data_IF_034500513545
#
_entry.id   IF_034500513545
#
_cell.length_a   1.000
_cell.length_b   1.000
_cell.length_c   1.000
_cell.angle_alpha   90.00
_cell.angle_beta   90.00
_cell.angle_gamma   90.00
#
_symmetry.space_group_name_H-M   'P 1'
#
loop_
_entity.id
_entity.type
_entity.pdbx_description
1 polymer ?
#
# COMPACT_ATOMS: atom_id res chain seq x y z
N UNK A 1 -4.40 8.50 -44.08
CA UNK A 1 -4.89 8.20 -42.86
C UNK A 1 -4.31 9.41 -41.86
N UNK A 2 -4.91 10.48 -42.01
CA UNK A 2 -4.34 11.80 -41.58
C UNK A 2 -4.76 11.69 -39.80
N UNK A 3 -3.50 11.77 -38.96
CA UNK A 3 -3.28 11.62 -37.56
C UNK A 3 -4.03 13.12 -37.46
N UNK A 4 -4.97 13.23 -36.56
CA UNK A 4 -5.29 14.71 -36.40
C UNK A 4 -4.43 14.36 -34.82
N UNK A 5 -3.48 15.43 -35.18
CA UNK A 5 -3.24 15.94 -33.75
C UNK A 5 -3.37 16.31 -32.65
N UNK A 6 -4.22 15.21 -31.75
CA UNK A 6 -5.13 15.40 -30.37
C UNK A 6 -4.47 16.51 -29.26
N UNK A 7 -3.29 16.94 -29.78
CA UNK A 7 -2.06 17.64 -28.61
C UNK A 7 -2.23 19.01 -28.35
N UNK A 8 -3.52 19.97 -28.88
CA UNK A 8 -3.15 21.15 -28.73
C UNK A 8 -4.28 21.92 -28.33
N UNK A 9 -5.76 21.09 -27.77
CA UNK A 9 -6.69 21.67 -27.21
C UNK A 9 -7.05 21.25 -25.74
N UNK A 10 -6.15 20.85 -24.60
CA UNK A 10 -5.75 20.91 -23.49
C UNK A 10 -5.28 22.13 -23.19
N UNK A 11 -5.30 22.90 -23.82
CA UNK A 11 -5.16 24.89 -23.08
C UNK A 11 -5.62 25.17 -22.07
N UNK A 12 -5.32 25.20 -20.67
CA UNK A 12 -5.47 26.18 -19.59
C UNK A 12 -6.96 26.26 -19.23
N UNK A 13 -8.06 25.88 -19.55
CA UNK A 13 -9.21 26.50 -19.20
C UNK A 13 -9.85 25.41 -18.33
N UNK A 14 -9.55 24.33 -17.40
CA UNK A 14 -9.58 23.15 -16.82
C UNK A 14 -9.44 23.21 -15.60
N UNK A 15 -8.49 24.02 -15.00
CA UNK A 15 -7.61 23.67 -13.25
C UNK A 15 -9.23 23.61 -12.38
N UNK A 16 -10.03 24.35 -12.54
CA UNK A 16 -11.13 24.25 -11.52
C UNK A 16 -12.03 22.71 -11.66
N UNK A 17 -11.49 21.85 -12.57
CA UNK A 17 -12.41 20.61 -13.40
C UNK A 17 -11.11 19.55 -12.40
N UNK A 18 -9.81 19.87 -11.79
CA UNK A 18 -8.86 19.07 -11.44
C UNK A 18 -9.65 18.40 -9.77
N UNK A 19 -9.50 17.17 -9.91
CA UNK A 19 -10.53 16.27 -8.79
C UNK A 19 -9.57 17.09 -7.29
N UNK A 20 -10.12 17.23 -5.78
CA UNK A 20 -9.80 17.32 -5.23
C UNK A 20 -8.27 17.12 -4.68
N UNK A 21 -8.43 15.97 -4.24
CA UNK A 21 -7.20 15.20 -3.49
C UNK A 21 -6.30 15.15 -4.77
N UNK A 22 -5.87 15.24 -6.00
CA UNK A 22 -4.68 15.48 -6.58
C UNK A 22 -4.49 16.76 -6.37
N UNK A 23 -5.56 18.00 -6.39
CA UNK A 23 -4.72 19.29 -6.35
C UNK A 23 -4.16 19.13 -4.79
N UNK A 24 -4.63 18.35 -3.93
CA UNK A 24 -4.10 18.48 -2.70
C UNK A 24 -2.65 17.56 -2.37
N UNK A 25 -2.27 16.25 -3.01
CA UNK A 25 -1.35 16.18 -2.87
C UNK A 25 -0.55 16.68 -3.70
N UNK A 26 -0.73 17.28 -5.33
CA UNK A 26 0.39 17.72 -5.94
C UNK A 26 1.08 19.38 -5.27
N UNK A 27 -0.25 19.95 -4.28
CA UNK A 27 0.02 20.76 -3.98
C UNK A 27 1.14 20.58 -2.73
N UNK A 28 0.79 19.46 -1.75
CA UNK A 28 1.62 19.31 -0.84
C UNK A 28 3.55 18.62 -1.36
N UNK A 29 3.31 18.27 -2.53
CA UNK A 29 4.83 17.73 -2.72
C UNK A 29 5.22 19.33 -3.28
N UNK A 30 4.73 20.41 -4.10
CA UNK A 30 5.07 21.19 -4.68
C UNK A 30 5.48 21.99 -3.46
N UNK A 31 4.80 22.35 -2.38
CA UNK A 31 5.38 23.06 -1.27
C UNK A 31 6.35 22.69 -0.33
N UNK A 32 6.52 21.36 -0.24
CA UNK A 32 7.57 20.88 0.24
C UNK A 32 9.20 21.13 -0.18
N UNK A 33 9.87 21.31 0.94
CA UNK A 33 11.29 21.81 0.58
C UNK A 33 11.77 20.43 -0.23
N UNK A 34 12.96 20.70 -1.20
CA UNK A 34 13.44 19.31 -2.52
C UNK A 34 14.52 19.08 -1.14
N UNK A 35 15.08 17.62 -0.66
CA UNK A 35 15.78 17.11 -0.27
C UNK A 35 16.53 15.96 -1.12
N UNK A 36 17.15 16.10 -1.58
CA UNK A 36 18.19 15.27 -3.01
C UNK A 36 18.94 14.30 -2.11
N UNK A 37 18.90 12.83 -2.57
CA UNK A 37 19.89 12.16 -1.97
C UNK A 37 21.31 12.91 -2.44
N UNK A 38 21.94 12.63 -1.66
CA UNK A 38 23.92 12.87 -1.93
C UNK A 38 24.08 12.33 -3.46
N UNK A 39 24.60 13.30 -4.17
CA UNK A 39 25.20 12.75 -5.19
C UNK A 39 24.47 12.42 -7.17
N UNK A 40 23.15 12.78 -6.30
CA UNK A 40 21.65 12.80 -7.72
C UNK A 40 20.88 13.76 -7.40
N UNK A 41 19.70 13.68 -8.01
CA UNK A 41 19.04 14.55 -8.54
C UNK A 41 17.71 14.16 -8.40
N UNK A 42 17.71 12.77 -7.44
CA UNK A 42 16.37 11.93 -6.95
C UNK A 42 16.04 12.55 -5.66
N UNK A 43 14.40 13.08 -5.82
CA UNK A 43 14.17 14.17 -4.61
C UNK A 43 13.48 12.79 -3.40
N UNK A 44 13.54 13.02 -2.14
CA UNK A 44 13.37 11.75 -1.28
C UNK A 44 12.54 12.65 -0.12
N UNK A 45 12.45 13.89 -0.47
CA UNK A 45 11.84 15.07 0.52
C UNK A 45 10.38 14.39 1.20
N UNK A 46 9.59 14.32 0.06
CA UNK A 46 8.21 13.68 0.75
C UNK A 46 8.11 12.43 1.22
N UNK A 47 9.28 11.53 0.82
CA UNK A 47 9.49 10.45 1.63
C UNK A 47 9.93 9.95 2.70
N UNK A 48 10.85 11.19 2.90
CA UNK A 48 11.19 11.45 4.81
C UNK A 48 10.18 11.73 5.34
N UNK A 49 8.63 12.98 5.03
CA UNK A 49 8.43 13.82 5.43
C UNK A 49 7.30 12.73 5.36
N UNK A 50 6.53 11.67 4.64
CA UNK A 50 5.46 10.67 4.79
C UNK A 50 6.26 9.46 6.17
N UNK A 51 7.72 9.42 6.01
CA UNK A 51 7.68 8.08 7.11
C UNK A 51 7.92 9.18 8.66
N UNK A 52 8.23 10.31 8.84
CA UNK A 52 7.75 11.01 10.04
C UNK A 52 6.35 10.76 10.68
N UNK A 53 5.74 11.22 9.27
CA UNK A 53 3.98 11.67 9.68
C UNK A 53 3.56 10.41 10.33
N UNK A 54 4.10 9.48 9.11
CA UNK A 54 3.49 7.99 9.59
C UNK A 54 4.29 6.73 11.28
N UNK A 55 5.12 7.66 11.27
CA UNK A 55 5.66 7.62 12.88
C UNK A 55 5.17 8.55 13.77
N UNK A 56 4.68 9.65 13.49
CA UNK A 56 3.86 10.12 14.37
C UNK A 56 2.64 9.87 14.76
N UNK A 57 2.03 8.78 13.49
CA UNK A 57 0.72 8.17 13.75
C UNK A 57 0.51 7.15 14.43
N UNK A 58 1.38 6.21 14.69
CA UNK A 58 2.23 5.46 15.06
C UNK A 58 1.67 5.65 16.45
N UNK A 59 2.95 6.88 16.46
CA UNK A 59 2.90 6.50 17.99
C UNK A 59 1.54 7.38 19.17
N UNK A 60 0.66 8.34 17.93
CA UNK A 60 -0.37 8.18 18.31
C UNK A 60 -1.37 7.23 19.21
N UNK A 61 -1.48 6.23 17.47
CA UNK A 61 -2.34 5.14 18.24
C UNK A 61 -2.04 3.83 19.37
N UNK A 62 -0.73 4.45 19.33
CA UNK A 62 -0.17 3.54 20.59
C UNK A 62 -0.68 3.99 22.18
N UNK A 63 -0.25 5.16 22.12
CA UNK A 63 -1.23 6.10 22.64
C UNK A 63 -3.00 6.19 23.32
N UNK A 64 -3.28 6.06 22.18
CA UNK A 64 -5.04 5.51 22.22
C UNK A 64 -4.98 4.37 22.72
N UNK A 65 -4.40 3.47 22.63
CA UNK A 65 -4.82 1.93 22.99
C UNK A 65 -4.22 1.51 24.36
N UNK A 66 -3.29 2.56 24.48
CA UNK A 66 -2.73 2.55 26.24
C UNK A 66 -3.39 3.33 27.09
N UNK A 67 -3.88 4.56 26.51
CA UNK A 67 -4.14 5.30 27.64
C UNK A 67 -5.94 5.31 27.61
N UNK A 68 -6.81 5.02 26.59
CA UNK A 68 -8.07 4.98 26.54
C UNK A 68 -8.37 3.52 26.37
N UNK A 69 -8.09 2.71 25.94
CA UNK A 69 -8.60 1.28 25.80
C UNK A 69 -7.89 0.20 26.96
N UNK A 70 -6.95 1.07 27.40
CA UNK A 70 -5.89 0.30 28.82
C UNK A 70 -5.21 -0.96 28.47
N UNK A 71 -4.82 -0.83 27.19
CA UNK A 71 -3.88 -1.90 26.74
C UNK A 71 -2.74 -1.87 27.42
N UNK A 72 -2.08 -3.53 27.30
CA UNK A 72 -0.58 -3.05 28.36
C UNK A 72 0.19 -2.49 27.19
N UNK A 73 0.53 -1.52 28.01
CA UNK A 73 1.67 -0.52 27.31
C UNK A 73 3.20 -2.02 26.90
N UNK A 74 3.91 -1.35 26.03
CA UNK A 74 5.07 -2.39 25.34
C UNK A 74 4.87 -3.94 24.80
N UNK A 75 3.22 -4.09 25.29
CA UNK A 75 2.90 -5.88 25.12
C UNK A 75 3.38 -5.42 23.45
N UNK A 76 3.83 -6.91 22.81
CA UNK A 76 3.91 -7.35 21.42
C UNK A 76 2.64 -6.63 20.60
N UNK A 77 1.49 -7.10 21.00
CA UNK A 77 -0.19 -7.13 20.56
C UNK A 77 -0.27 -5.79 20.51
N UNK A 78 -0.24 -4.93 20.99
CA UNK A 78 -0.91 -3.11 21.48
C UNK A 78 0.10 -2.68 20.50
N UNK A 79 1.61 -3.02 20.47
CA UNK A 79 2.42 -2.34 19.30
C UNK A 79 1.92 -2.71 18.03
N UNK A 80 1.75 -4.12 17.88
CA UNK A 80 1.38 -5.04 16.08
C UNK A 80 -0.21 -4.14 16.02
N UNK A 81 -0.70 -3.65 17.08
CA UNK A 81 -2.41 -3.13 16.24
C UNK A 81 -2.24 -1.81 16.27
N UNK A 82 -1.18 -0.72 16.79
CA UNK A 82 -0.46 0.05 16.45
C UNK A 82 -0.13 0.60 15.32
N UNK A 83 0.30 -0.55 14.67
CA UNK A 83 1.25 -0.92 13.09
C UNK A 83 -0.08 -0.91 12.17
N UNK A 84 -0.98 -1.90 12.56
CA UNK A 84 -2.05 -2.13 11.80
C UNK A 84 -3.21 -0.80 11.76
N UNK A 85 -3.22 -0.18 12.72
CA UNK A 85 -4.32 1.36 12.89
C UNK A 85 -3.12 2.32 11.60
N UNK A 86 -1.90 2.14 11.81
CA UNK A 86 -1.11 2.85 11.10
C UNK A 86 -1.15 2.67 9.41
N UNK A 87 -1.04 1.29 9.28
CA UNK A 87 -1.18 0.83 8.14
C UNK A 87 -2.67 0.99 7.16
N UNK A 88 -3.71 1.01 8.38
CA UNK A 88 -4.94 1.35 7.87
C UNK A 88 -5.41 2.76 7.42
N UNK A 89 -4.32 3.52 8.22
CA UNK A 89 -4.54 4.95 7.85
C UNK A 89 -3.91 5.38 6.37
N UNK A 90 -2.70 5.35 6.52
CA UNK A 90 -2.11 4.69 5.08
C UNK A 90 -2.95 4.64 3.80
N UNK A 91 -3.37 3.63 3.85
CA UNK A 91 -4.25 3.24 2.75
C UNK A 91 -5.45 3.76 2.74
N UNK A 92 -6.11 4.29 3.59
CA UNK A 92 -7.69 5.04 3.59
C UNK A 92 -7.19 6.75 3.24
N UNK A 93 -5.73 7.06 3.51
CA UNK A 93 -5.37 8.26 2.67
C UNK A 93 -4.48 8.39 0.86
N UNK A 94 -4.62 6.75 1.17
CA UNK A 94 -3.06 6.89 -0.48
C UNK A 94 -5.10 5.84 -1.17
N UNK A 95 -5.82 5.64 -1.39
CA UNK A 95 -6.28 4.37 -1.87
C UNK A 95 -7.48 5.88 -3.03
N UNK A 96 -8.41 6.62 -1.96
CA UNK A 96 -8.69 7.43 -2.63
C UNK A 96 -8.01 8.92 -3.56
N UNK A 97 -6.57 8.91 -3.35
CA UNK A 97 -6.20 9.92 -4.62
C UNK A 97 -5.26 9.16 -5.05
N UNK A 98 -5.10 7.86 -5.51
CA UNK A 98 -4.73 6.65 -6.27
C UNK A 98 -5.91 6.87 -7.23
N UNK A 99 -7.32 6.56 -7.14
CA UNK A 99 -8.34 6.51 -7.74
C UNK A 99 -8.50 7.67 -8.71
N UNK A 100 -8.69 8.67 -7.83
CA UNK A 100 -9.15 10.26 -8.60
C UNK A 100 -7.66 10.53 -9.64
N UNK A 101 -6.65 10.09 -9.43
CA UNK A 101 -5.85 10.30 -10.19
C UNK A 101 -5.56 9.72 -11.18
N UNK A 102 -5.67 8.40 -11.55
CA UNK A 102 -5.44 7.07 -12.36
C UNK A 102 -6.66 7.66 -13.02
N UNK A 103 -7.93 8.01 -12.63
CA UNK A 103 -9.16 8.65 -13.80
C UNK A 103 -8.89 9.75 -14.12
N UNK A 104 -7.92 10.61 -14.11
CA UNK A 104 -7.29 11.69 -14.62
C UNK A 104 -6.51 12.20 -16.14
N UNK A 105 -5.84 10.58 -16.14
CA UNK A 105 -5.13 10.56 -17.54
C UNK A 105 -5.89 9.24 -18.28
N UNK A 106 -5.62 8.68 -19.46
CA UNK A 106 -5.91 7.76 -19.73
C UNK A 106 -4.88 6.07 -19.23
N UNK A 107 -6.05 5.26 -18.94
CA UNK A 107 -5.06 4.01 -18.71
C UNK A 107 -3.98 3.52 -19.91
N UNK A 108 -2.88 3.43 -19.56
CA UNK A 108 -1.58 2.80 -20.42
C UNK A 108 -0.60 2.51 -19.04
N UNK A 109 -0.17 1.34 -18.68
CA UNK A 109 0.94 0.64 -18.26
C UNK A 109 1.87 1.67 -18.04
N UNK A 110 2.33 1.45 -19.58
CA UNK A 110 3.76 2.32 -19.91
C UNK A 110 3.85 3.37 -20.20
N UNK A 111 2.84 4.25 -19.63
CA UNK A 111 2.63 5.63 -19.77
C UNK A 111 3.64 7.08 -19.27
N UNK A 112 4.20 7.28 -20.29
CA UNK A 112 5.09 8.19 -19.44
C UNK A 112 4.71 9.94 -18.79
N UNK A 113 5.42 10.09 -17.97
CA UNK A 113 5.06 11.41 -17.06
C UNK A 113 5.90 12.67 -18.03
N UNK A 114 6.45 12.65 -19.08
CA UNK A 114 6.89 13.81 -20.03
C UNK A 114 5.86 13.58 -20.33
N UNK A 115 5.49 15.28 -20.58
CA UNK A 115 4.41 15.93 -21.42
C UNK A 115 3.24 16.33 -20.57
N UNK A 116 2.87 15.39 -19.62
CA UNK A 116 1.43 15.62 -18.85
C UNK A 116 1.38 16.94 -17.84
N UNK A 117 0.48 17.50 -17.34
CA UNK A 117 0.36 18.67 -16.94
C UNK A 117 1.31 18.40 -15.47
N UNK A 118 1.67 19.58 -15.12
CA UNK A 118 2.80 19.93 -14.04
C UNK A 118 1.75 19.19 -12.75
N UNK A 119 0.98 19.91 -12.43
CA UNK A 119 0.08 19.40 -11.02
C UNK A 119 -0.45 17.47 -10.93
N UNK A 120 -0.32 17.29 -12.29
CA UNK A 120 -0.10 15.08 -12.60
C UNK A 120 0.92 14.95 -12.13
N UNK A 121 2.06 15.26 -12.76
CA UNK A 121 2.91 14.52 -12.22
C UNK A 121 3.54 14.75 -11.05
N UNK A 122 3.29 16.38 -10.33
CA UNK A 122 3.53 16.29 -9.06
C UNK A 122 2.42 15.42 -8.08
N UNK A 123 1.20 14.91 -8.04
CA UNK A 123 0.55 14.00 -7.59
C UNK A 123 0.99 13.39 -7.43
N UNK A 124 1.53 12.33 -9.00
CA UNK A 124 2.08 11.14 -9.24
C UNK A 124 2.90 10.43 -8.26
N UNK A 125 3.98 11.84 -8.06
CA UNK A 125 5.33 11.92 -7.39
C UNK A 125 5.21 12.07 -5.89
N UNK A 126 3.92 12.45 -5.60
CA UNK A 126 3.34 12.75 -4.01
C UNK A 126 2.95 11.55 -3.70
N UNK A 127 2.28 10.72 -4.13
CA UNK A 127 1.50 8.87 -3.94
C UNK A 127 2.80 8.20 -3.92
N UNK A 128 3.72 8.41 -4.96
CA UNK A 128 4.75 7.06 -4.71
C UNK A 128 5.71 7.46 -3.68
N UNK A 129 5.78 8.39 -3.70
CA UNK A 129 6.81 9.14 -2.16
C UNK A 129 6.07 8.83 -0.99
N UNK A 130 5.06 8.96 -0.97
CA UNK A 130 3.78 8.48 0.76
C UNK A 130 3.84 7.48 0.66
N UNK A 131 3.52 6.40 -0.13
CA UNK A 131 4.14 4.66 -0.22
C UNK A 131 5.37 5.14 0.39
N UNK A 132 6.54 5.22 -0.43
CA UNK A 132 8.02 4.91 -0.27
C UNK A 132 8.01 5.39 1.62
N UNK A 133 7.73 6.02 1.57
CA UNK A 133 7.47 6.71 2.92
C UNK A 133 7.10 5.78 4.29
N UNK A 134 5.46 5.72 3.92
CA UNK A 134 5.36 4.92 4.53
C UNK A 134 6.12 3.22 4.64
N UNK A 135 6.51 2.79 3.61
CA UNK A 135 7.56 1.51 3.71
C UNK A 135 8.57 1.45 4.34
N UNK A 136 9.10 2.87 4.56
CA UNK A 136 9.92 3.26 5.15
C UNK A 136 10.09 3.45 6.74
N UNK A 137 8.79 4.08 6.98
CA UNK A 137 8.35 4.05 8.60
C UNK A 137 8.76 2.42 9.24
N UNK A 138 7.21 1.84 8.40
CA UNK A 138 7.01 0.48 8.70
C UNK A 138 8.31 -0.77 9.01
N UNK A 139 9.15 -0.58 7.71
CA UNK A 139 10.40 -1.31 8.04
C UNK A 139 11.09 -0.92 9.35
N UNK A 140 11.56 0.33 9.48
CA UNK A 140 12.25 1.18 10.95
C UNK A 140 11.15 0.12 11.90
N UNK A 141 10.23 0.50 12.16
CA UNK A 141 9.10 0.22 13.47
C UNK A 141 9.24 -0.94 13.73
N UNK A 142 9.28 -2.19 12.37
CA UNK A 142 9.73 -3.43 12.64
C UNK A 142 10.93 -3.79 13.11
N UNK A 143 12.04 -3.49 12.63
CA UNK A 143 13.07 -3.47 13.11
C UNK A 143 13.26 -3.08 14.81
N UNK A 144 12.58 -1.49 14.96
CA UNK A 144 12.74 -1.58 16.53
C UNK A 144 11.97 -2.34 17.60
N UNK A 145 10.80 -2.66 16.92
CA UNK A 145 9.83 -3.45 17.28
C UNK A 145 10.61 -5.02 17.93
N UNK A 146 11.40 -5.35 17.37
CA UNK A 146 12.17 -6.56 17.14
C UNK A 146 13.61 -6.92 17.69
N UNK A 147 14.00 -5.22 18.76
CA UNK A 147 15.20 -4.95 19.27
C UNK A 147 16.25 -5.34 17.85
N UNK A 148 16.09 -4.61 16.53
CA UNK A 148 16.96 -5.00 15.37
C UNK A 148 17.27 -6.21 14.86
N UNK A 149 16.24 -7.27 15.34
CA UNK A 149 16.74 -8.54 14.61
C UNK A 149 15.58 -8.69 13.68
N UNK A 150 15.56 -9.58 12.59
CA UNK A 150 15.17 -10.15 11.69
C UNK A 150 14.55 -11.80 12.09
N UNK A 151 13.46 -11.75 12.09
CA UNK A 151 12.83 -13.42 12.43
C UNK A 151 12.27 -13.69 10.66
N UNK A 152 12.41 -15.67 10.64
CA UNK A 152 12.06 -15.94 9.53
C UNK A 152 10.85 -15.39 8.65
N UNK A 153 9.82 -15.22 9.89
CA UNK A 153 8.73 -14.62 9.31
C UNK A 153 7.93 -13.27 8.84
N UNK A 154 9.56 -12.95 8.95
CA UNK A 154 9.56 -10.79 8.49
C UNK A 154 10.18 -10.80 7.31
N UNK A 155 10.99 -11.94 6.62
CA UNK A 155 11.85 -12.29 5.81
C UNK A 155 10.57 -11.76 4.34
N UNK A 156 9.70 -12.31 3.93
CA UNK A 156 8.66 -12.20 2.98
C UNK A 156 8.03 -10.90 3.13
N UNK A 157 7.41 -9.98 4.25
CA UNK A 157 7.46 -8.83 4.17
C UNK A 157 8.30 -7.63 3.99
N UNK A 158 9.94 -7.55 5.01
CA UNK A 158 10.53 -7.27 4.53
C UNK A 158 10.97 -7.27 2.27
N UNK A 159 11.01 -8.10 2.34
CA UNK A 159 11.45 -8.31 0.61
C UNK A 159 10.46 -8.01 -0.22
N UNK A 160 9.04 -7.92 0.27
CA UNK A 160 7.81 -6.96 -0.03
C UNK A 160 8.62 -5.63 -0.67
N UNK A 161 8.12 -4.83 1.00
CA UNK A 161 8.47 -3.45 0.92
C UNK A 161 9.83 -3.11 0.06
N UNK A 162 10.97 -3.67 0.33
CA UNK A 162 12.11 -3.94 -1.06
C UNK A 162 11.52 -3.80 -2.29
N UNK A 163 11.27 -4.66 -2.65
CA UNK A 163 10.99 -4.84 -3.95
C UNK A 163 9.79 -3.79 -4.27
N UNK A 164 8.73 -3.09 -3.44
CA UNK A 164 8.26 -2.10 -3.94
C UNK A 164 8.86 -0.72 -3.88
N UNK A 165 9.50 -0.74 -3.28
CA UNK A 165 10.60 0.83 -3.21
C UNK A 165 11.59 0.86 -4.37
N UNK A 166 11.87 0.04 -4.50
CA UNK A 166 13.09 -0.30 -6.21
C UNK A 166 11.90 -0.21 -7.15
N UNK A 167 10.77 -0.79 -7.53
CA UNK A 167 9.84 -0.29 -8.64
C UNK A 167 9.66 0.57 -8.34
N UNK A 168 8.76 1.45 -7.38
CA UNK A 168 8.25 2.82 -7.34
C UNK A 168 9.73 3.61 -7.78
N UNK A 169 10.78 3.55 -7.14
CA UNK A 169 12.01 4.62 -7.65
C UNK A 169 12.13 4.33 -8.96
N UNK A 170 12.56 2.97 -9.34
CA UNK A 170 12.91 2.67 -10.16
C UNK A 170 11.98 3.79 -11.86
N UNK A 171 10.42 3.68 -11.51
CA UNK A 171 9.33 4.49 -12.48
C UNK A 171 9.71 5.66 -11.89
N UNK A 172 9.89 6.25 -10.56
CA UNK A 172 10.69 7.84 -11.19
C UNK A 172 11.53 8.39 -11.45
N UNK A 173 12.48 7.34 -11.43
CA UNK A 173 13.94 7.95 -12.23
C UNK A 173 13.58 7.81 -13.70
N UNK A 174 13.23 6.57 -14.20
CA UNK A 174 12.34 6.95 -15.59
C UNK A 174 11.46 7.87 -16.57
N UNK A 175 10.87 8.50 -15.37
CA UNK A 175 9.50 9.07 -15.77
C UNK A 175 8.47 8.42 -16.28
N UNK A 176 8.38 6.30 -16.19
CA UNK A 176 7.36 5.95 -16.99
C UNK A 176 7.10 5.08 -16.32
N UNK A 177 5.98 4.57 -16.75
CA UNK A 177 5.10 3.31 -15.55
C UNK A 177 4.41 3.51 -15.05
N UNK A 178 4.36 4.91 -14.47
CA UNK A 178 4.11 5.64 -13.20
C UNK A 178 1.97 4.87 -13.25
N UNK A 179 1.46 4.69 -14.35
CA UNK A 179 0.24 3.99 -14.15
C UNK A 179 -0.10 2.69 -13.48
N UNK A 180 0.96 1.65 -14.44
CA UNK A 180 0.93 0.27 -13.59
C UNK A 180 1.59 0.36 -12.56
N UNK A 181 2.76 1.13 -11.82
CA UNK A 181 2.96 1.23 -10.25
C UNK A 181 1.44 1.38 -9.97
N UNK A 182 1.31 2.51 -9.44
CA UNK A 182 -0.04 3.16 -9.07
C UNK A 182 -1.36 2.31 -9.23
N UNK A 183 -1.93 1.43 -10.19
CA UNK A 183 -2.62 0.37 -10.46
C UNK A 183 -2.17 -0.82 -9.59
N UNK A 184 -1.14 -0.89 -9.04
CA UNK A 184 -0.95 -2.06 -8.34
C UNK A 184 -0.83 -1.64 -7.02
N UNK A 185 -0.44 -0.46 -6.85
CA UNK A 185 -0.52 -0.10 -5.31
C UNK A 185 -1.89 0.15 -4.76
N UNK A 186 -2.64 0.69 -6.02
CA UNK A 186 -4.18 0.55 -5.53
C UNK A 186 -5.02 -0.91 -5.07
N UNK A 187 -4.72 -1.87 -6.06
CA UNK A 187 -4.98 -3.07 -6.10
C UNK A 187 -4.59 -4.23 -4.20
N UNK A 188 -3.10 -3.17 -4.07
CA UNK A 188 -2.75 -3.88 -3.07
C UNK A 188 -3.40 -3.34 -2.03
N UNK A 189 -3.26 -1.70 -1.45
CA UNK A 189 -3.95 -0.76 -0.47
C UNK A 189 -5.43 -1.31 -0.41
N UNK A 190 -6.05 -1.49 -1.19
CA UNK A 190 -7.57 -1.72 -1.19
C UNK A 190 -8.12 -2.67 0.20
N UNK A 191 -7.43 -3.62 -0.05
CA UNK A 191 -7.25 -4.42 0.76
C UNK A 191 -7.05 -4.50 2.61
N UNK A 192 -5.96 -3.70 2.40
CA UNK A 192 -5.16 -3.47 3.93
C UNK A 192 -6.44 -2.42 4.84
N UNK A 193 -7.21 -1.91 4.54
CA UNK A 193 -7.78 -1.31 5.66
C UNK A 193 -8.52 -2.59 6.31
N UNK A 194 -8.84 -3.79 5.43
CA UNK A 194 -9.68 -4.92 5.90
C UNK A 194 -8.80 -5.68 7.21
N UNK A 195 -7.64 -6.18 6.43
CA UNK A 195 -6.67 -6.59 6.61
C UNK A 195 -6.11 -6.32 8.00
N UNK A 196 -5.88 -4.88 7.92
CA UNK A 196 -5.37 -4.33 9.51
C UNK A 196 -6.36 -4.59 10.58
N UNK A 197 -8.07 -4.41 10.10
CA UNK A 197 -8.99 -4.52 10.55
C UNK A 197 -9.37 -6.05 11.54
N UNK A 198 -8.68 -6.76 10.48
CA UNK A 198 -8.98 -8.20 11.21
C UNK A 198 -7.51 -8.40 12.16
N UNK A 199 -6.33 -8.17 11.97
CA UNK A 199 -5.59 -8.10 12.71
C UNK A 199 -5.76 -7.44 14.35
N UNK A 200 -6.08 -6.47 14.05
CA UNK A 200 -6.60 -5.38 15.26
C UNK A 200 -7.71 -5.91 15.82
N UNK A 201 -9.23 -6.76 15.45
CA UNK A 201 -10.04 -6.66 16.12
C UNK A 201 -9.65 -7.97 16.75
N UNK A 202 -9.23 -8.97 16.35
CA UNK A 202 -8.68 -10.15 16.76
C UNK A 202 -7.69 -10.47 18.18
N UNK A 203 -6.56 -9.31 17.66
CA UNK A 203 -5.82 -9.19 19.14
C UNK A 203 -6.08 -8.28 20.40
N UNK A 204 -7.66 -7.47 19.64
CA UNK A 204 -8.20 -6.58 20.65
C UNK A 204 -8.86 -7.80 21.88
N UNK A 205 -9.27 -9.07 20.81
CA UNK A 205 -10.19 -9.64 21.92
C UNK A 205 -9.03 -10.49 22.64
N UNK A 206 -7.87 -10.60 22.54
CA UNK A 206 -6.86 -12.03 22.93
C UNK A 206 -6.20 -10.75 24.39
N UNK A 207 -6.26 -9.18 24.34
CA UNK A 207 -5.97 -8.40 24.96
C UNK A 207 -7.26 -8.49 25.96
N UNK A 208 -8.68 -8.30 25.56
CA UNK A 208 -9.55 -8.22 26.28
C UNK A 208 -10.02 -9.40 27.28
N UNK A 209 -9.54 -10.67 27.17
CA UNK A 209 -9.65 -11.77 27.65
C UNK A 209 -10.00 -11.66 29.32
N UNK A 210 -9.70 -10.82 30.12
CA UNK A 210 -10.10 -11.29 31.63
C UNK A 210 -11.61 -10.67 31.83
N UNK A 211 -11.93 -10.17 30.82
CA UNK A 211 -13.26 -9.20 30.90
C UNK A 211 -14.65 -9.32 30.39
N UNK A 212 -14.53 -10.98 29.82
CA UNK A 212 -15.74 -11.68 29.18
C UNK A 212 -15.68 -11.08 27.59
N UNK A 213 -17.14 -11.72 27.16
CA UNK A 213 -17.34 -11.09 25.84
C UNK A 213 -17.12 -9.68 25.85
N UNK A 214 -16.21 -9.14 25.15
CA UNK A 214 -16.19 -7.62 24.29
C UNK A 214 -17.09 -7.47 23.23
N UNK A 215 -17.40 -6.41 22.48
CA UNK A 215 -17.91 -6.14 21.72
C UNK A 215 -17.39 -6.84 20.38
N UNK A 216 -15.97 -6.85 20.19
CA UNK A 216 -15.14 -7.48 19.58
C UNK A 216 -15.18 -8.65 18.76
N UNK A 217 -16.00 -9.38 19.93
CA UNK A 217 -16.28 -10.73 19.46
C UNK A 217 -17.51 -11.13 18.54
N UNK A 218 -18.00 -9.76 18.70
CA UNK A 218 -19.59 -9.63 17.72
C UNK A 218 -18.95 -9.26 16.23
N UNK A 219 -18.09 -7.91 15.95
CA UNK A 219 -17.57 -7.61 15.51
C UNK A 219 -16.74 -8.06 14.38
N UNK A 220 -15.66 -9.02 15.07
CA UNK A 220 -14.49 -9.81 14.42
C UNK A 220 -14.77 -11.06 13.43
N UNK A 221 -15.95 -11.92 13.74
CA UNK A 221 -16.25 -12.40 12.18
C UNK A 221 -16.45 -11.73 11.21
N UNK A 222 -17.62 -10.67 10.68
CA UNK A 222 -17.65 -9.96 9.96
C UNK A 222 -16.37 -9.55 9.51
N UNK A 223 -15.87 -8.65 10.28
CA UNK A 223 -14.67 -8.17 9.39
C UNK A 223 -13.18 -8.93 9.25
N UNK A 224 -13.08 -10.50 9.50
CA UNK A 224 -12.84 -11.33 9.24
C UNK A 224 -13.32 -12.19 7.69
N UNK A 225 -14.09 -12.35 7.66
CA UNK A 225 -15.34 -12.56 6.07
C UNK A 225 -14.89 -11.46 5.34
N UNK A 226 -15.11 -10.50 5.37
CA UNK A 226 -14.86 -9.07 4.69
C UNK A 226 -13.61 -9.21 4.16
N UNK A 227 -12.50 -9.21 5.12
CA UNK A 227 -11.05 -9.41 4.68
C UNK A 227 -10.55 -10.16 3.80
N UNK A 228 -11.31 -11.52 4.27
CA UNK A 228 -11.14 -13.14 3.49
C UNK A 228 -11.63 -12.82 2.05
N UNK A 229 -12.77 -12.64 1.64
CA UNK A 229 -13.15 -12.41 0.61
C UNK A 229 -12.42 -11.07 -0.19
N UNK A 230 -12.53 -10.09 0.27
CA UNK A 230 -11.50 -9.13 -0.38
C UNK A 230 -9.97 -9.73 -0.99
N UNK A 231 -9.37 -9.73 0.08
CA UNK A 231 -8.17 -10.69 0.02
C UNK A 231 -7.86 -11.38 -0.66
N UNK A 232 -8.82 -12.38 -1.21
CA UNK A 232 -8.80 -13.58 -2.34
C UNK A 232 -9.15 -13.30 -3.05
N UNK A 233 -10.57 -12.25 -3.40
CA UNK A 233 -10.47 -11.67 -4.94
C UNK A 233 -9.46 -11.01 -5.36
N UNK A 234 -9.08 -10.36 -4.63
CA UNK A 234 -7.68 -9.08 -5.57
C UNK A 234 -6.35 -9.53 -5.51
N UNK A 235 -5.70 -10.46 -4.61
CA UNK A 235 -4.80 -11.10 -4.95
C UNK A 235 -4.91 -12.59 -6.05
N UNK A 236 -5.80 -13.60 -5.86
CA UNK A 236 -6.05 -14.71 -6.93
C UNK A 236 -6.80 -14.00 -8.04
N UNK A 237 -7.17 -12.91 -8.40
CA UNK A 237 -7.71 -13.12 -9.76
C UNK A 237 -7.77 -11.37 -9.78
N UNK A 238 -7.41 -9.93 -9.32
CA UNK A 238 -7.58 -8.89 -10.06
C UNK A 238 -5.76 -9.04 -10.25
N UNK A 239 -5.22 -8.99 -9.23
CA UNK A 239 -3.28 -8.84 -8.89
C UNK A 239 -3.00 -9.55 -10.24
N UNK A 240 -3.23 -10.45 -10.51
CA UNK A 240 -2.96 -11.47 -11.56
C UNK A 240 -3.19 -11.04 -13.05
N UNK A 241 -4.59 -10.65 -13.39
CA UNK A 241 -4.71 -10.11 -14.56
C UNK A 241 -4.24 -8.66 -14.96
N UNK A 242 -4.08 -8.01 -13.47
CA UNK A 242 -3.56 -6.78 -14.16
C UNK A 242 -2.03 -6.76 -14.70
N UNK A 243 -1.22 -7.68 -13.91
CA UNK A 243 0.31 -8.16 -14.32
C UNK A 243 -0.09 -8.78 -15.38
N UNK A 244 -0.94 -9.49 -15.95
CA UNK A 244 -0.97 -9.82 -17.15
C UNK A 244 -1.26 -8.64 -18.24
N UNK A 245 -1.76 -7.68 -18.45
CA UNK A 245 -1.88 -6.58 -19.08
C UNK A 245 -1.05 -5.41 -19.02
N UNK A 246 -0.44 -5.53 -17.87
CA UNK A 246 0.81 -4.68 -17.46
C UNK A 246 2.24 -4.89 -18.89
N UNK A 247 1.94 -6.55 -18.60
CA UNK A 247 2.99 -6.95 -19.44
C UNK A 247 2.44 -7.36 -20.88
N UNK A 248 1.45 -7.43 -21.03
CA UNK A 248 1.21 -7.35 -22.35
C UNK A 248 1.42 -5.67 -23.14
N UNK A 249 1.15 -4.55 -22.37
CA UNK A 249 1.10 -3.75 -22.73
C UNK A 249 3.07 -3.18 -22.86
N UNK A 250 3.73 -3.33 -22.06
CA UNK A 250 5.17 -2.78 -21.54
C UNK A 250 5.87 -3.69 -22.98
N UNK A 251 5.35 -5.24 -23.06
CA UNK A 251 6.24 -6.00 -23.76
C UNK A 251 5.88 -5.45 -25.82
N UNK A 252 4.90 -4.87 -25.85
CA UNK A 252 3.63 -4.07 -26.88
C UNK A 252 5.09 -3.38 -27.44
N UNK A 253 4.41 -2.88 -28.67
CA UNK A 253 5.43 -2.31 -29.28
C UNK A 253 5.67 -0.82 -29.28
N UNK A 254 4.41 -0.15 -28.46
CA UNK A 254 4.51 1.30 -28.23
C UNK A 254 4.96 1.29 -26.64
N UNK A 255 4.62 0.16 -25.58
CA UNK A 255 5.37 0.55 -24.51
C UNK A 255 6.75 0.00 -24.31
N UNK A 256 7.35 -0.23 -25.59
CA UNK A 256 8.67 -0.70 -25.60
C UNK A 256 9.08 0.84 -25.77
N UNK A 257 8.77 1.75 -26.68
CA UNK A 257 9.26 3.31 -26.75
C UNK A 257 9.50 4.13 -25.95
N UNK A 258 8.68 3.63 -24.19
CA UNK A 258 8.80 4.51 -23.16
C UNK A 258 9.25 3.40 -22.23
N UNK A 259 9.15 2.07 -21.88
CA UNK A 259 10.06 1.46 -20.77
C UNK A 259 10.98 0.36 -21.71
N UNK A 260 12.06 0.62 -21.48
CA UNK A 260 13.43 -0.46 -22.12
C UNK A 260 12.30 -2.04 -21.85
N UNK A 261 12.64 -2.67 -22.59
CA UNK A 261 12.64 -3.98 -22.93
C UNK A 261 12.85 -5.12 -21.04
N UNK A 262 13.96 -4.37 -21.09
CA UNK A 262 14.91 -5.14 -19.72
C UNK A 262 14.61 -4.70 -18.37
N UNK A 263 14.10 -3.80 -18.40
CA UNK A 263 13.13 -3.03 -17.50
C UNK A 263 11.37 -3.76 -17.32
N UNK A 264 11.39 -3.86 -18.04
CA UNK A 264 9.61 -4.63 -18.55
C UNK A 264 9.75 -5.70 -17.65
N UNK A 265 11.06 -6.15 -18.25
CA UNK A 265 10.96 -8.23 -17.56
C UNK A 265 11.37 -7.64 -16.50
N UNK A 266 12.36 -6.86 -15.83
CA UNK A 266 12.52 -6.97 -14.51
C UNK A 266 11.49 -6.63 -13.31
N UNK A 267 10.64 -5.61 -14.06
CA UNK A 267 9.43 -4.81 -13.30
C UNK A 267 7.97 -6.55 -13.40
N UNK A 268 8.03 -6.80 -14.25
CA UNK A 268 6.99 -7.89 -14.61
C UNK A 268 7.74 -9.07 -13.56
N UNK A 269 8.85 -9.40 -12.99
CA UNK A 269 9.42 -10.41 -12.57
C UNK A 269 9.18 -9.72 -10.75
N UNK A 270 8.94 -8.59 -10.58
CA UNK A 270 9.12 -7.75 -9.08
C UNK A 270 7.54 -8.05 -8.89
N UNK A 271 6.88 -7.77 -10.04
CA UNK A 271 5.24 -7.96 -10.04
C UNK A 271 4.63 -9.09 -9.41
N UNK A 272 4.69 -9.78 -10.32
CA UNK A 272 4.66 -11.56 -10.00
C UNK A 272 5.26 -12.14 -8.98
N UNK A 273 6.69 -11.92 -8.74
CA UNK A 273 6.94 -11.94 -7.15
C UNK A 273 6.30 -11.54 -6.29
N UNK A 274 5.77 -10.39 -5.73
CA UNK A 274 4.50 -10.04 -5.06
C UNK A 274 3.33 -10.18 -4.94
N UNK A 275 2.47 -11.11 -6.09
CA UNK A 275 1.66 -11.95 -5.90
C UNK A 275 2.05 -13.24 -5.46
N UNK A 276 3.19 -13.82 -6.15
CA UNK A 276 3.29 -15.48 -5.88
C UNK A 276 3.71 -15.36 -4.10
N UNK A 277 4.35 -14.22 -3.71
CA UNK A 277 4.67 -14.00 -2.10
C UNK A 277 3.28 -14.21 -1.23
N UNK A 278 1.91 -13.44 -2.02
CA UNK A 278 0.76 -13.61 -1.09
C UNK A 278 0.33 -14.79 -1.18
N UNK A 279 0.90 -16.01 -2.07
CA UNK A 279 -0.37 -17.23 -1.94
C UNK A 279 -0.36 -18.16 -0.80
N UNK A 280 0.65 -18.33 0.30
CA UNK A 280 -0.04 -18.47 1.41
C UNK A 280 -1.19 -17.77 2.48
N UNK A 281 -1.44 -16.40 2.18
CA UNK A 281 -2.31 -15.66 2.58
C UNK A 281 -3.31 -15.81 1.99
N UNK A 282 -3.41 -15.81 0.55
CA UNK A 282 -4.34 -16.27 -0.19
C UNK A 282 -5.48 -17.62 -0.15
N UNK A 283 -4.71 -18.88 0.14
CA UNK A 283 -4.87 -20.12 0.32
C UNK A 283 -6.03 -19.58 1.69
N UNK A 284 -4.92 -19.14 2.67
CA UNK A 284 -5.85 -18.92 4.17
C UNK A 284 -7.23 -18.33 4.05
N UNK A 285 -7.00 -16.79 3.22
CA UNK A 285 -8.52 -16.25 2.85
C UNK A 285 -9.26 -17.24 1.91
N UNK A 286 -9.22 -18.13 1.15
CA UNK A 286 -10.13 -18.49 0.34
C UNK A 286 -10.95 -20.29 1.51
N UNK A 287 -10.14 -20.23 2.33
CA UNK A 287 -10.77 -21.13 3.09
C UNK A 287 -11.34 -20.87 4.47
N UNK A 288 -10.76 -19.46 5.34
CA UNK A 288 -12.25 -18.84 5.74
C UNK A 288 -13.12 -18.40 4.74
N UNK A 289 -13.20 -17.79 3.72
CA UNK A 289 -14.03 -17.64 2.70
C UNK A 289 -15.29 -18.92 3.06
N UNK A 290 -14.74 -20.30 2.50
CA UNK A 290 -15.31 -21.49 2.35
C UNK A 290 -16.12 -21.69 3.49
N UNK A 291 -15.22 -21.92 5.01
CA UNK A 291 -16.17 -21.93 5.85
C UNK A 291 -16.89 -20.96 6.18
N UNK A 292 -17.07 -19.78 5.97
CA UNK A 292 -17.77 -19.13 6.26
C UNK A 292 -18.47 -18.50 7.46
N UNK A 293 -19.68 -17.23 7.16
CA UNK A 293 -19.53 -16.23 8.33
C UNK A 293 -20.13 -16.95 9.93
N UNK A 294 -20.61 -18.04 9.56
CA UNK A 294 -21.34 -18.72 10.69
C UNK A 294 -20.36 -19.94 11.66
N UNK A 295 -18.89 -20.33 10.98
CA UNK A 295 -17.94 -21.23 11.51
C UNK A 295 -16.70 -20.18 11.88
N UNK A 296 -16.71 -18.84 11.15
CA UNK A 296 -15.92 -17.87 11.44
C UNK A 296 -16.49 -17.27 12.96
N UNK A 297 -16.01 -18.12 14.07
CA UNK A 297 -16.25 -17.83 15.25
C UNK A 297 -15.10 -17.70 15.58
N UNK A 298 -14.40 -16.85 16.12
CA UNK A 298 -13.21 -16.22 16.63
C UNK A 298 -12.71 -17.75 18.02
N UNK A 299 -12.00 -18.12 17.60
CA UNK A 299 -10.84 -20.00 18.10
C UNK A 299 -10.21 -19.03 19.19
N UNK A 300 -10.05 -19.47 20.22
CA UNK A 300 -8.84 -19.01 21.06
C UNK A 300 -7.72 -19.60 20.58
N UNK A 301 -7.95 -20.96 19.99
CA UNK A 301 -6.58 -21.57 19.61
C UNK A 301 -5.90 -21.18 18.77
N UNK A 302 -6.63 -19.69 18.03
CA UNK A 302 -5.60 -19.15 16.78
C UNK A 302 -4.56 -18.44 17.69
N UNK A 303 -3.51 -19.63 17.57
CA UNK A 303 -2.15 -18.58 17.62
C UNK A 303 -1.35 -18.44 17.03
N UNK A 304 -0.23 -17.41 16.58
CA UNK A 304 0.38 -16.24 15.59
C UNK A 304 1.78 -16.79 16.15
N UNK A 305 2.36 -17.90 16.91
CA UNK A 305 3.32 -18.44 17.34
C UNK A 305 3.82 -17.64 18.75
N UNK A 306 5.15 -17.99 18.67
CA UNK A 306 5.43 -18.01 20.16
C UNK A 306 6.12 -16.41 20.26
N UNK A 307 6.60 -15.41 19.73
CA UNK A 307 6.17 -14.02 19.51
C UNK A 307 5.63 -13.30 20.19
N UNK A 308 4.01 -13.44 20.00
CA UNK A 308 2.68 -12.82 20.59
C UNK A 308 2.96 -13.64 22.25
N UNK A 309 3.45 -14.73 22.24
CA UNK A 309 2.75 -15.45 23.92
C UNK A 309 4.10 -13.95 24.76
N UNK A 310 3.06 -13.88 25.65
CA UNK A 310 3.67 -12.91 26.63
C UNK A 310 3.28 -14.45 28.20
#
# INVERSE_FOLDING_TARGET
MKEKSVTSSLSNNNIDNIAPLVRFWGGIYASLPKLYLPYTSFPIGMSLFSALFFSAVRLTYNMLYTQVMHFPLHHPKTNFMASCTTSMTHSLLLVPALWQTLRSQPYVPSASLEGTPSWYQNAVIALLQLCTGYMIYDFSFMLIDNEFRIHPDDVAFMAHHVVTIVYMSQVRVLQAGHISAMTMMWSGEFTNPMQSAHSVSRFAIQLARPSGESMWHVVHPYVEYVFAFFYALFRAVVGPLQIVHIAYDMWGKEGRKRVALYNSVLWVFLLTGIIVGSIPWTIESIEMVRDGIESVKYNESYDYGPRFEL
#
